data_IF_106602176366
#
_entry.id   IF_106602176366
#
_cell.length_a   1.000
_cell.length_b   1.000
_cell.length_c   1.000
_cell.angle_alpha   90.00
_cell.angle_beta   90.00
_cell.angle_gamma   90.00
#
_symmetry.space_group_name_H-M   'P 1'
#
loop_
_entity.id
_entity.type
_entity.pdbx_description
1 polymer ?
#
# COMPACT_ATOMS: atom_id res chain seq x y z
N UNK A 1 -17.88 -9.49 20.62
CA UNK A 1 -18.18 -10.39 19.32
C UNK A 1 -19.83 -10.78 19.65
N UNK A 2 -20.43 -10.74 19.19
CA UNK A 2 -21.60 -11.44 19.11
C UNK A 2 -21.64 -12.99 18.84
N UNK A 3 -22.11 -14.26 19.46
CA UNK A 3 -21.05 -15.36 19.69
C UNK A 3 -19.98 -16.30 19.65
N UNK A 4 -19.17 -14.72 19.43
CA UNK A 4 -17.90 -15.58 19.65
C UNK A 4 -17.21 -16.12 18.18
N UNK A 5 -18.43 -15.57 16.91
CA UNK A 5 -18.07 -15.87 15.79
C UNK A 5 -17.23 -14.53 15.11
N UNK A 6 -16.13 -15.03 14.49
CA UNK A 6 -14.82 -14.13 13.64
C UNK A 6 -15.32 -14.39 12.25
N UNK A 7 -16.09 -12.93 11.84
CA UNK A 7 -16.69 -13.06 10.28
C UNK A 7 -15.53 -12.59 9.48
N UNK A 8 -15.29 -12.58 8.16
CA UNK A 8 -14.25 -11.88 7.25
C UNK A 8 -15.06 -11.31 6.52
N UNK A 9 -14.89 -10.20 6.90
CA UNK A 9 -15.90 -8.72 6.37
C UNK A 9 -15.51 -7.80 4.90
N UNK A 10 -14.08 -7.95 4.73
CA UNK A 10 -13.35 -7.44 3.72
C UNK A 10 -12.14 -7.88 3.59
N UNK A 11 -12.03 -8.18 2.16
CA UNK A 11 -10.55 -8.73 2.00
C UNK A 11 -10.13 -8.28 -0.06
N UNK A 12 -9.33 -7.87 0.25
CA UNK A 12 -8.38 -6.92 -1.30
C UNK A 12 -7.76 -7.49 -1.66
N UNK A 13 -7.10 -7.30 -2.94
CA UNK A 13 -5.57 -8.06 -3.02
C UNK A 13 -5.10 -7.10 -3.77
N UNK A 14 -3.76 -6.81 -3.83
CA UNK A 14 -2.99 -6.15 -5.25
C UNK A 14 -3.10 -4.69 -4.45
N UNK A 15 -3.84 -3.91 -5.71
CA UNK A 15 -4.51 -2.57 -5.74
C UNK A 15 -5.71 -2.09 -4.88
N UNK A 16 -6.70 -3.09 -4.18
CA UNK A 16 -7.75 -2.67 -3.72
C UNK A 16 -7.48 -2.40 -2.38
N UNK A 17 -6.62 -2.09 -1.91
CA UNK A 17 -6.70 -1.53 -1.00
C UNK A 17 -6.03 0.24 -1.05
N UNK A 18 -5.90 0.21 -2.03
CA UNK A 18 -5.14 1.33 -2.10
C UNK A 18 -6.15 2.86 -2.14
N UNK A 19 -7.25 2.68 -2.09
CA UNK A 19 -8.34 3.44 -2.12
C UNK A 19 -8.55 4.01 -0.52
N UNK A 20 -8.34 3.26 0.41
CA UNK A 20 -7.80 3.81 1.42
C UNK A 20 -6.78 4.82 2.07
N UNK A 21 -5.55 4.43 0.89
CA UNK A 21 -4.26 5.11 1.48
C UNK A 21 -4.33 6.79 0.32
N UNK A 22 -4.52 7.09 0.99
CA UNK A 22 -4.43 9.21 0.44
C UNK A 22 -3.50 8.80 -0.39
N UNK A 23 -2.38 8.94 0.04
CA UNK A 23 -0.83 9.39 -0.93
C UNK A 23 -0.92 8.56 -2.04
N UNK A 24 -1.40 7.62 -2.55
CA UNK A 24 -1.17 6.96 -3.82
C UNK A 24 -2.01 7.60 -5.04
N UNK A 25 -2.88 8.44 -4.53
CA UNK A 25 -3.88 9.16 -5.61
C UNK A 25 -3.20 10.25 -6.07
N UNK A 26 -2.54 11.16 -5.38
CA UNK A 26 -1.54 12.38 -5.13
C UNK A 26 -0.48 11.53 -5.99
N UNK A 27 0.63 10.42 -6.08
CA UNK A 27 1.43 9.97 -6.72
C UNK A 27 1.20 10.13 -7.97
N UNK A 28 0.08 9.44 -8.62
CA UNK A 28 -0.73 9.26 -9.81
C UNK A 28 -1.01 10.65 -10.52
N UNK A 29 -1.26 11.68 -9.84
CA UNK A 29 -0.90 13.25 -10.42
C UNK A 29 0.32 13.65 -10.57
N UNK A 30 1.51 13.03 -10.02
CA UNK A 30 2.58 13.19 -10.46
C UNK A 30 3.27 13.18 -11.84
N UNK A 31 3.79 13.99 -12.53
CA UNK A 31 3.89 14.00 -13.98
C UNK A 31 4.70 12.62 -14.14
N UNK A 32 5.47 12.06 -13.01
CA UNK A 32 6.34 10.73 -13.23
C UNK A 32 5.30 9.63 -12.97
N UNK A 33 4.14 9.91 -12.08
CA UNK A 33 3.74 9.36 -11.83
C UNK A 33 3.59 8.47 -10.10
N UNK A 34 3.87 7.06 -10.52
CA UNK A 34 4.24 6.31 -9.23
C UNK A 34 5.56 6.23 -9.18
N UNK A 35 6.02 6.15 -10.71
CA UNK A 35 7.75 5.91 -10.71
C UNK A 35 7.99 4.33 -10.31
N UNK A 36 7.21 3.27 -10.24
CA UNK A 36 6.80 1.83 -10.01
C UNK A 36 7.53 1.06 -11.30
N UNK A 37 7.69 1.46 -12.33
CA UNK A 37 8.19 0.85 -13.31
C UNK A 37 9.74 0.08 -13.35
N UNK A 38 9.94 -0.90 -13.26
CA UNK A 38 11.18 -1.79 -12.96
C UNK A 38 11.57 -2.33 -12.12
N UNK A 39 10.45 -2.08 -11.16
CA UNK A 39 10.34 -2.68 -9.40
C UNK A 39 10.06 -4.38 -9.75
N UNK A 40 10.48 -4.91 -8.95
CA UNK A 40 10.56 -6.75 -8.33
C UNK A 40 8.91 -6.66 -8.15
N UNK A 41 8.08 -5.72 -7.68
CA UNK A 41 6.51 -5.50 -7.68
C UNK A 41 6.31 -4.57 -7.01
N UNK A 42 4.56 -3.83 -7.68
CA UNK A 42 4.49 -2.54 -7.36
C UNK A 42 4.90 -2.43 -5.91
N UNK A 43 4.83 -0.98 -5.41
CA UNK A 43 5.15 -0.79 -3.78
C UNK A 43 6.44 -1.09 -3.61
N UNK A 44 7.35 -1.90 -4.02
CA UNK A 44 8.82 -2.69 -3.56
C UNK A 44 9.92 -1.22 -3.11
N UNK A 45 9.45 0.04 -3.37
CA UNK A 45 10.24 1.03 -3.24
C UNK A 45 10.23 1.98 -1.77
N UNK A 46 8.96 1.84 -0.54
CA UNK A 46 9.02 2.05 0.35
C UNK A 46 9.71 1.17 1.05
N UNK A 47 10.54 1.63 2.51
CA UNK A 47 10.87 1.11 3.06
C UNK A 47 10.09 1.34 4.74
N UNK A 48 10.19 0.02 5.41
CA UNK A 48 9.77 0.24 7.02
C UNK A 48 11.14 1.66 7.51
N UNK A 49 10.52 2.02 8.57
CA UNK A 49 10.94 3.11 9.19
C UNK A 49 12.36 2.64 9.81
N UNK A 50 12.49 1.49 10.21
CA UNK A 50 13.26 0.65 10.74
C UNK A 50 14.33 0.34 9.63
N UNK A 51 14.23 0.43 8.69
CA UNK A 51 15.07 -0.39 7.01
C UNK A 51 15.96 1.18 6.80
N UNK A 52 15.35 2.17 6.96
CA UNK A 52 16.09 3.28 6.80
C UNK A 52 17.16 3.62 7.68
N UNK A 53 18.55 3.14 7.53
CA UNK A 53 19.52 2.65 8.49
C UNK A 53 19.58 3.94 9.72
N UNK A 54 20.27 3.88 10.98
CA UNK A 54 20.19 4.84 11.65
C UNK A 54 20.75 6.11 11.08
N UNK A 55 20.29 7.37 10.94
CA UNK A 55 20.39 8.81 9.78
C UNK A 55 21.95 9.23 10.76
#
# INVERSE_FOLDING_TARGET
LQDGAVYHTYSTYARGTEAFMGIYRFLDLAPWGRNENGLEFPQAWWRRHDEYGNG
#
